data_IF_112829352352
#
_entry.id   IF_112829352352
#
_cell.length_a   1.000
_cell.length_b   1.000
_cell.length_c   1.000
_cell.angle_alpha   90.00
_cell.angle_beta   90.00
_cell.angle_gamma   90.00
#
_symmetry.space_group_name_H-M   'P 1'
#
loop_
_entity.id
_entity.type
_entity.pdbx_description
1 polymer ?
#
# COMPACT_ATOMS: atom_id res chain seq x y z
N UNK A 1 25.80 3.62 9.48
CA UNK A 1 25.37 2.41 8.87
C UNK A 1 24.24 1.86 10.08
N UNK A 2 24.27 1.87 10.89
CA UNK A 2 23.38 1.18 12.16
C UNK A 2 22.51 1.39 12.47
N UNK A 3 21.89 3.16 13.10
CA UNK A 3 20.90 3.21 14.06
C UNK A 3 19.69 3.10 12.88
N UNK A 4 19.48 3.55 11.58
CA UNK A 4 18.11 3.70 10.87
C UNK A 4 17.40 2.04 10.69
N UNK A 5 18.41 1.14 10.11
CA UNK A 5 18.54 0.06 9.68
C UNK A 5 17.89 -0.96 11.39
N UNK A 6 18.57 -0.71 12.42
CA UNK A 6 18.09 -1.41 13.58
C UNK A 6 16.38 -1.38 13.76
N UNK A 7 16.36 0.41 13.92
CA UNK A 7 15.00 0.73 14.13
C UNK A 7 14.10 -0.08 13.27
N UNK A 8 14.19 -0.09 12.12
CA UNK A 8 13.07 -0.94 11.11
C UNK A 8 13.29 -2.41 11.60
N UNK A 9 14.41 -3.50 11.74
CA UNK A 9 14.17 -4.70 12.09
C UNK A 9 13.79 -4.67 13.69
N UNK A 10 13.76 -3.73 14.37
CA UNK A 10 13.38 -3.81 15.44
C UNK A 10 11.91 -3.36 15.53
N UNK A 11 11.68 -2.51 14.76
CA UNK A 11 10.02 -2.47 14.17
C UNK A 11 8.95 -3.70 14.04
N UNK A 12 9.87 -4.85 12.57
CA UNK A 12 9.57 -5.45 11.94
C UNK A 12 9.14 -6.90 13.15
N UNK A 13 10.64 -7.27 13.78
CA UNK A 13 10.20 -7.85 14.89
C UNK A 13 9.28 -7.38 15.78
N UNK A 14 8.59 -6.86 16.62
CA UNK A 14 7.68 -6.00 17.24
C UNK A 14 6.24 -6.38 16.32
N UNK A 15 6.21 -5.94 15.57
CA UNK A 15 5.30 -6.19 14.26
C UNK A 15 5.18 -7.38 14.24
N UNK A 16 5.98 -8.48 14.11
CA UNK A 16 5.97 -10.04 14.22
C UNK A 16 5.66 -10.65 15.77
N UNK A 17 5.75 -9.76 16.18
CA UNK A 17 5.41 -10.10 17.79
C UNK A 17 4.39 -9.79 18.15
N UNK A 18 3.37 -8.70 17.88
CA UNK A 18 2.49 -8.26 17.75
C UNK A 18 1.20 -9.40 17.03
N UNK A 19 1.41 -9.16 16.14
CA UNK A 19 0.71 -10.28 15.40
C UNK A 19 0.71 -11.83 16.04
N UNK A 20 1.78 -12.58 16.32
CA UNK A 20 1.82 -14.02 16.83
C UNK A 20 0.51 -13.45 17.75
N UNK A 21 0.80 -12.62 18.76
CA UNK A 21 0.45 -12.49 20.08
C UNK A 21 -1.07 -12.36 19.48
N UNK A 22 -1.64 -11.80 18.39
CA UNK A 22 -3.08 -11.20 18.35
C UNK A 22 -3.29 -12.70 17.61
N UNK A 23 -2.84 -13.56 17.06
CA UNK A 23 -3.38 -14.85 16.47
C UNK A 23 -3.41 -15.54 17.62
N UNK A 24 -2.58 -16.02 18.51
CA UNK A 24 -2.79 -16.70 19.74
C UNK A 24 -3.81 -16.42 20.82
N UNK A 25 -4.17 -14.99 20.75
CA UNK A 25 -4.83 -14.51 21.77
C UNK A 25 -6.15 -14.89 20.86
N UNK A 26 -6.68 -14.47 19.56
CA UNK A 26 -8.20 -14.93 18.85
C UNK A 26 -8.23 -16.54 18.94
N UNK A 27 -6.99 -17.35 18.67
CA UNK A 27 -7.36 -19.10 19.01
C UNK A 27 -7.89 -19.37 20.33
N UNK A 28 -8.07 -18.32 21.85
CA UNK A 28 -8.62 -18.61 22.99
C UNK A 28 -9.47 -18.14 22.89
N UNK A 29 -9.89 -16.92 22.10
CA UNK A 29 -11.70 -16.26 21.65
C UNK A 29 -12.43 -17.49 21.26
N UNK A 30 -13.49 -17.36 22.28
CA UNK A 30 -14.83 -18.09 21.84
C UNK A 30 -16.06 -17.77 21.86
N UNK A 31 -15.68 -15.97 20.95
CA UNK A 31 -16.95 -15.18 20.79
C UNK A 31 -16.45 -14.48 19.37
N UNK A 32 -17.55 -14.57 18.62
CA UNK A 32 -17.42 -13.88 17.32
C UNK A 32 -17.43 -12.32 17.17
N UNK A 33 -16.01 -11.86 17.02
CA UNK A 33 -15.61 -10.48 17.67
C UNK A 33 -16.43 -9.13 16.60
N UNK A 34 -16.80 -9.51 15.38
CA UNK A 34 -17.67 -9.06 14.37
C UNK A 34 -18.78 -8.43 15.28
N UNK A 35 -19.54 -9.31 16.41
CA UNK A 35 -20.40 -9.13 16.47
C UNK A 35 -20.27 -8.04 17.92
N UNK A 36 -19.55 -8.64 18.91
CA UNK A 36 -19.23 -8.19 19.95
C UNK A 36 -17.71 -6.66 20.13
N UNK A 37 -17.46 -6.58 18.91
CA UNK A 37 -16.44 -5.59 18.95
C UNK A 37 -16.09 -4.11 17.22
N UNK A 38 -17.56 -4.67 17.05
CA UNK A 38 -17.16 -3.80 15.58
C UNK A 38 -17.40 -2.44 15.67
N UNK A 39 -16.96 -1.95 16.96
CA UNK A 39 -16.85 -0.87 17.24
C UNK A 39 -15.18 -0.35 16.77
N UNK A 40 -14.77 -1.61 17.13
CA UNK A 40 -12.76 -1.26 17.07
C UNK A 40 -12.53 -0.85 15.61
N UNK A 41 -13.57 -1.75 14.71
CA UNK A 41 -13.35 -1.08 13.13
C UNK A 41 -13.48 0.76 13.07
N UNK A 42 -14.40 1.02 14.03
CA UNK A 42 -14.69 2.61 13.62
C UNK A 42 -13.47 3.06 14.59
N UNK A 43 -13.43 2.72 15.44
CA UNK A 43 -12.16 3.16 16.50
C UNK A 43 -10.64 3.27 15.31
N UNK A 44 -10.74 2.01 14.43
CA UNK A 44 -9.27 1.79 13.51
C UNK A 44 -9.26 2.98 12.68
N UNK A 45 -10.51 2.68 11.99
CA UNK A 45 -10.90 3.82 10.83
C UNK A 45 -10.18 5.41 11.60
N UNK A 46 -10.97 6.05 12.37
CA UNK A 46 -10.82 7.41 13.15
C UNK A 46 -9.14 7.28 13.66
N UNK A 47 -8.64 6.48 14.23
CA UNK A 47 -7.26 6.65 14.59
C UNK A 47 -6.16 6.82 13.55
N UNK A 48 -6.56 5.69 12.51
CA UNK A 48 -5.39 5.79 11.23
C UNK A 48 -5.95 7.02 10.09
N UNK A 49 -7.21 7.44 10.24
CA UNK A 49 -7.29 8.81 9.81
C UNK A 49 -6.53 10.06 10.82
N UNK A 50 -6.52 10.37 12.06
CA UNK A 50 -5.83 10.87 13.00
C UNK A 50 -4.68 11.39 12.70
N UNK A 51 -4.20 10.10 12.51
CA UNK A 51 -2.54 10.13 12.63
C UNK A 51 -2.19 10.15 11.40
N UNK A 52 -2.55 10.04 10.38
CA UNK A 52 -2.14 10.14 9.31
C UNK A 52 -2.03 11.65 8.81
N UNK A 53 -3.33 11.88 8.94
CA UNK A 53 -3.55 13.63 9.12
C UNK A 53 -2.69 14.44 10.06
N UNK A 54 -2.10 14.31 10.84
CA UNK A 54 -1.45 15.19 12.00
C UNK A 54 0.26 14.63 11.23
N UNK A 55 0.27 13.39 10.78
CA UNK A 55 1.58 12.93 10.52
C UNK A 55 2.13 14.02 9.00
N UNK A 56 0.86 14.52 8.37
CA UNK A 56 1.08 14.60 7.01
C UNK A 56 1.16 16.53 7.19
N UNK A 57 0.49 16.89 8.05
CA UNK A 57 0.46 18.55 8.13
C UNK A 57 1.45 18.72 8.97
N UNK A 58 2.23 18.05 9.83
CA UNK A 58 3.71 18.19 10.55
C UNK A 58 4.32 17.97 9.94
N UNK A 59 4.50 16.93 9.14
CA UNK A 59 5.17 16.80 7.76
C UNK A 59 5.46 18.24 6.75
N UNK A 60 4.49 18.60 6.31
CA UNK A 60 4.43 19.71 5.82
C UNK A 60 5.20 20.99 6.56
N UNK A 61 4.96 21.36 7.92
CA UNK A 61 5.70 22.73 8.11
C UNK A 61 7.36 21.97 8.19
N UNK A 62 8.00 21.20 8.38
CA UNK A 62 9.50 20.35 8.55
C UNK A 62 9.86 20.78 7.12
N UNK A 63 8.90 20.31 5.77
CA UNK A 63 9.39 20.23 4.33
C UNK A 63 10.12 21.88 4.17
N UNK A 64 9.30 22.53 4.41
CA UNK A 64 9.23 23.41 4.20
C UNK A 64 10.31 24.74 5.14
N UNK A 65 11.00 24.02 5.67
CA UNK A 65 12.49 24.07 6.77
C UNK A 65 13.62 23.81 5.80
N UNK A 66 13.32 22.70 5.20
CA UNK A 66 14.94 22.05 4.91
C UNK A 66 15.20 21.89 2.92
N UNK A 67 16.04 22.67 3.08
CA UNK A 67 16.89 23.43 2.14
C UNK A 67 18.01 22.44 1.67
N UNK A 68 17.88 22.38 0.24
CA UNK A 68 19.05 22.24 -0.76
C UNK A 68 20.16 21.28 -0.13
N UNK A 69 20.02 19.88 -0.64
CA UNK A 69 21.68 19.44 -0.66
C UNK A 69 21.26 18.09 0.22
N UNK A 70 20.36 17.90 0.67
CA UNK A 70 20.38 16.56 1.61
C UNK A 70 20.03 15.30 0.25
N UNK A 71 20.21 14.31 0.32
CA UNK A 71 19.39 12.86 0.07
C UNK A 71 18.56 12.54 0.47
N UNK A 72 17.18 12.54 -0.42
CA UNK A 72 15.93 12.37 0.34
C UNK A 72 15.59 11.09 0.23
N UNK A 73 15.60 10.40 1.82
CA UNK A 73 15.16 9.01 1.72
C UNK A 73 13.88 8.09 0.89
N UNK A 74 14.18 7.99 0.28
CA UNK A 74 13.16 6.96 -0.63
C UNK A 74 11.87 6.95 -0.02
N UNK A 75 12.01 6.11 0.75
CA UNK A 75 11.19 5.12 1.59
C UNK A 75 11.38 5.53 2.90
N UNK A 76 10.60 6.87 3.59
CA UNK A 76 10.72 7.14 5.14
C UNK A 76 10.10 6.07 5.90
N UNK A 77 10.54 5.72 7.30
CA UNK A 77 9.95 5.20 8.09
C UNK A 77 7.83 4.73 7.98
N UNK A 78 7.45 5.82 7.46
CA UNK A 78 5.90 6.18 7.58
C UNK A 78 5.44 5.25 6.01
N UNK A 79 6.29 5.80 5.32
CA UNK A 79 5.98 4.81 3.83
C UNK A 79 5.95 3.79 4.33
N UNK A 80 7.29 2.73 4.93
CA UNK A 80 7.20 1.83 5.10
C UNK A 80 6.33 1.01 5.87
N UNK A 81 5.32 2.24 7.40
CA UNK A 81 4.53 1.78 8.12
C UNK A 81 3.03 1.38 7.14
N UNK A 82 2.57 2.41 6.52
CA UNK A 82 1.59 2.48 5.24
C UNK A 82 1.68 1.19 4.63
N UNK A 83 2.76 0.90 3.73
CA UNK A 83 3.05 -0.43 2.87
C UNK A 83 2.73 -1.74 3.74
N UNK A 84 3.51 -2.03 4.63
CA UNK A 84 3.34 -3.43 5.82
C UNK A 84 2.32 -3.76 6.35
N UNK A 85 2.17 -2.65 6.97
CA UNK A 85 0.78 -2.58 7.54
C UNK A 85 -0.32 -2.75 6.59
N UNK A 86 -1.00 -2.57 5.85
CA UNK A 86 -2.13 -2.29 5.18
C UNK A 86 -1.93 -3.80 4.46
N UNK A 87 -0.35 -4.18 3.93
CA UNK A 87 -0.24 -5.50 2.76
C UNK A 87 -0.64 -6.61 4.24
N UNK A 88 0.17 -6.61 5.23
CA UNK A 88 -0.41 -7.51 6.53
C UNK A 88 -1.87 -7.69 6.51
N UNK A 89 -2.52 -6.90 6.99
CA UNK A 89 -4.08 -6.51 7.02
C UNK A 89 -4.36 -7.09 5.60
N UNK A 90 -3.87 -6.86 4.41
CA UNK A 90 -4.74 -7.74 3.31
C UNK A 90 -4.35 -9.44 3.35
N UNK A 91 -3.51 -9.40 3.70
CA UNK A 91 -2.43 -11.04 3.76
C UNK A 91 -3.42 -11.92 4.53
N UNK A 92 -3.56 -10.89 6.17
CA UNK A 92 -4.87 -11.84 7.05
C UNK A 92 -6.14 -11.99 6.56
N UNK A 93 -6.67 -10.41 6.06
CA UNK A 93 -7.71 -10.79 5.26
C UNK A 93 -8.04 -12.29 3.93
N UNK A 94 -7.43 -12.09 3.02
CA UNK A 94 -7.02 -12.83 2.02
C UNK A 94 -7.08 -14.40 2.76
N UNK A 95 -5.97 -14.64 3.45
CA UNK A 95 -5.77 -16.20 3.88
C UNK A 95 -6.89 -16.59 5.19
N UNK A 96 -7.70 -15.74 5.67
CA UNK A 96 -8.97 -15.40 6.57
C UNK A 96 -10.58 -16.10 5.68
N UNK A 97 -10.41 -15.07 4.52
CA UNK A 97 -11.45 -15.23 3.47
C UNK A 97 -11.19 -16.62 3.10
N UNK A 98 -10.16 -17.38 2.76
CA UNK A 98 -10.00 -18.49 2.16
C UNK A 98 -10.33 -19.18 3.07
N UNK A 99 -10.42 -19.45 4.16
CA UNK A 99 -10.66 -20.69 5.13
C UNK A 99 -12.26 -20.51 5.32
N UNK A 100 -12.78 -18.98 5.48
CA UNK A 100 -14.23 -19.21 5.90
C UNK A 100 -15.09 -19.39 4.53
N UNK A 101 -14.56 -19.68 3.32
CA UNK A 101 -14.76 -19.57 2.44
C UNK A 101 -14.67 -21.77 2.24
N UNK A 102 -13.91 -22.15 2.55
CA UNK A 102 -13.56 -23.40 2.77
C UNK A 102 -14.56 -24.28 4.08
N UNK A 103 -14.69 -23.69 5.03
CA UNK A 103 -15.95 -23.79 6.43
C UNK A 103 -14.79 -24.37 7.42
N UNK A 104 -13.25 -24.10 7.65
CA UNK A 104 -12.55 -24.32 8.34
C UNK A 104 -12.59 -23.80 9.09
N UNK A 105 -12.41 -24.16 10.58
CA UNK A 105 -12.36 -23.35 11.76
C UNK A 105 -13.60 -21.61 11.66
N UNK A 106 -14.74 -22.05 11.65
CA UNK A 106 -15.17 -20.68 10.87
C UNK A 106 -14.93 -19.78 12.12
N UNK A 107 -15.13 -19.76 13.42
CA UNK A 107 -15.06 -19.13 14.73
C UNK A 107 -13.49 -18.46 14.34
N UNK A 108 -12.36 -19.11 14.32
CA UNK A 108 -10.90 -18.77 14.60
C UNK A 108 -10.83 -18.03 12.96
N UNK A 109 -11.47 -18.30 12.37
CA UNK A 109 -11.80 -17.56 10.77
C UNK A 109 -11.94 -16.39 10.40
N UNK A 110 -13.16 -15.97 11.35
CA UNK A 110 -14.31 -15.32 11.18
C UNK A 110 -13.37 -13.68 12.02
N UNK A 111 -12.62 -14.27 13.38
CA UNK A 111 -12.02 -13.22 14.33
C UNK A 111 -10.65 -13.05 13.76
N UNK A 112 -10.17 -13.88 12.69
CA UNK A 112 -8.75 -13.55 12.06
C UNK A 112 -8.83 -12.69 10.85
N UNK A 113 -10.08 -12.97 10.08
CA UNK A 113 -11.01 -11.92 9.25
C UNK A 113 -11.31 -10.60 9.96
N UNK A 114 -11.70 -10.04 11.06
CA UNK A 114 -11.78 -9.01 11.99
C UNK A 114 -10.82 -8.51 12.32
N UNK A 115 -9.35 -9.27 12.89
CA UNK A 115 -8.09 -8.82 12.91
C UNK A 115 -7.37 -8.21 11.90
N UNK A 116 -7.79 -9.41 10.83
CA UNK A 116 -7.27 -8.20 9.43
C UNK A 116 -7.82 -7.39 8.48
N UNK A 117 -9.03 -6.89 8.99
CA UNK A 117 -9.55 -5.73 8.61
C UNK A 117 -9.77 -4.51 9.69
N UNK A 118 -9.68 -4.36 11.01
CA UNK A 118 -9.28 -3.40 12.30
C UNK A 118 -7.78 -3.42 11.81
N UNK A 119 -6.54 -4.21 10.99
CA UNK A 119 -5.30 -3.74 10.74
C UNK A 119 -5.54 -2.58 9.11
N UNK A 120 -6.19 -3.41 8.26
CA UNK A 120 -6.34 -2.64 6.66
C UNK A 120 -7.03 -0.94 7.04
N UNK A 121 -7.67 -1.15 7.70
CA UNK A 121 -8.55 -0.14 8.38
C UNK A 121 -7.98 0.91 8.77
N UNK A 122 -7.11 0.94 9.98
CA UNK A 122 -6.24 1.55 10.67
C UNK A 122 -5.36 1.74 9.60
N UNK A 123 -3.94 0.82 9.00
CA UNK A 123 -3.22 1.65 8.12
C UNK A 123 -3.59 1.97 6.50
N UNK A 124 -4.81 1.30 6.18
CA UNK A 124 -5.11 2.26 4.90
C UNK A 124 -6.00 3.71 5.32
N UNK A 125 -6.86 3.54 6.62
CA UNK A 125 -7.10 4.95 6.49
C UNK A 125 -6.19 5.77 6.85
N UNK A 126 -4.98 5.58 7.49
CA UNK A 126 -3.74 6.85 7.52
C UNK A 126 -3.03 6.91 6.55
N UNK A 127 -3.38 5.61 4.91
CA UNK A 127 -2.23 6.32 3.87
C UNK A 127 -3.76 7.22 3.47
N UNK A 128 -4.25 6.89 3.12
CA UNK A 128 -5.87 7.66 2.50
C UNK A 128 -5.86 8.75 2.98
N UNK A 129 -5.81 9.36 4.07
CA UNK A 129 -5.40 10.56 4.86
C UNK A 129 -3.81 11.65 4.03
N UNK A 130 -2.76 10.47 3.93
CA UNK A 130 -1.58 11.61 3.00
C UNK A 130 -1.77 11.41 1.68
N UNK A 131 -2.32 10.97 1.32
CA UNK A 131 -2.95 10.41 -0.07
C UNK A 131 -3.56 11.99 -0.48
N UNK A 132 -4.65 12.26 0.19
CA UNK A 132 -5.48 13.40 0.09
C UNK A 132 -4.79 14.71 0.77
N UNK A 133 -4.62 14.58 1.66
CA UNK A 133 -4.61 16.23 2.21
C UNK A 133 -3.02 16.06 1.52
N UNK A 134 -1.92 15.59 1.39
CA UNK A 134 -0.20 15.42 0.25
C UNK A 134 -1.26 15.97 -0.75
N UNK A 135 -2.11 15.73 -2.02
CA UNK A 135 -2.59 15.72 -3.26
C UNK A 135 -1.55 14.38 -4.13
N UNK A 136 -1.47 13.79 -3.27
CA UNK A 136 -0.67 12.56 -4.01
C UNK A 136 -1.25 11.97 -5.24
N UNK A 137 -2.77 12.07 -5.47
CA UNK A 137 -3.52 11.45 -7.01
C UNK A 137 -3.05 12.28 -7.39
N UNK A 138 -2.35 13.54 -7.65
CA UNK A 138 -1.60 14.27 -9.15
C UNK A 138 -0.72 13.18 -9.59
N UNK A 139 0.24 12.19 -8.59
CA UNK A 139 1.38 11.33 -8.89
C UNK A 139 0.95 10.46 -9.42
N UNK A 140 -0.18 9.58 -8.34
CA UNK A 140 -0.44 8.12 -8.45
C UNK A 140 -1.81 7.68 -9.37
N UNK A 141 -2.76 8.58 -9.71
CA UNK A 141 -3.38 8.08 -10.36
C UNK A 141 -2.85 8.09 -12.29
N UNK A 142 -3.31 7.12 -12.76
CA UNK A 142 -2.72 7.38 -14.09
C UNK A 142 -3.60 7.77 -15.30
N UNK A 143 -3.24 8.79 -15.68
CA UNK A 143 -3.75 9.73 -16.87
C UNK A 143 -4.40 8.42 -18.45
N UNK A 144 -4.86 8.75 -19.13
CA UNK A 144 -5.71 8.11 -20.49
C UNK A 144 -3.90 7.50 -20.90
N UNK A 145 -3.08 8.15 -21.48
CA UNK A 145 -1.52 7.76 -21.96
C UNK A 145 -1.23 6.66 -21.11
N UNK A 146 -1.20 6.87 -19.55
CA UNK A 146 -0.25 6.08 -18.58
C UNK A 146 -1.52 4.51 -18.96
N UNK A 147 -2.10 4.65 -18.82
CA UNK A 147 -3.08 3.43 -19.11
C UNK A 147 -3.30 2.98 -20.68
N UNK A 148 -3.34 3.31 -22.10
CA UNK A 148 -3.45 2.89 -22.70
C UNK A 148 -2.29 2.71 -23.29
N UNK A 149 -1.31 4.10 -23.41
CA UNK A 149 0.33 3.36 -23.83
C UNK A 149 1.26 3.19 -23.28
N UNK A 150 1.42 3.57 -21.64
CA UNK A 150 2.12 3.40 -20.49
C UNK A 150 2.37 2.12 -19.98
N UNK A 151 0.92 0.92 -20.23
CA UNK A 151 0.61 -0.17 -19.45
C UNK A 151 -0.04 -0.95 -20.85
N UNK A 152 -1.08 -0.75 -21.16
CA UNK A 152 -1.49 -1.82 -22.32
C UNK A 152 -0.79 -1.05 -23.39
N UNK A 153 -0.48 -0.59 -24.13
CA UNK A 153 0.60 -0.62 -25.41
C UNK A 153 2.23 -1.17 -25.16
N UNK A 154 2.42 -0.83 -23.75
CA UNK A 154 3.66 -1.48 -23.65
C UNK A 154 3.75 -2.68 -22.96
N UNK A 155 3.36 -3.73 -22.72
CA UNK A 155 3.07 -4.88 -22.08
C UNK A 155 2.40 -5.80 -23.02
N UNK A 156 1.38 -5.27 -23.25
CA UNK A 156 0.66 -6.30 -24.16
C UNK A 156 0.93 -5.87 -26.35
N UNK A 157 1.03 -4.89 -26.23
CA UNK A 157 1.27 -4.35 -27.77
C UNK A 157 2.98 -3.78 -28.19
N UNK A 158 3.78 -4.78 -27.16
CA UNK A 158 5.40 -3.98 -26.97
C UNK A 158 5.86 -2.83 -27.66
N UNK A 159 4.71 -1.65 -27.71
CA UNK A 159 5.25 -0.41 -27.94
C UNK A 159 6.44 0.12 -26.83
N UNK A 160 6.83 1.37 -27.44
CA UNK A 160 8.26 1.86 -26.97
C UNK A 160 7.57 2.75 -26.06
N UNK A 161 7.80 2.86 -24.77
CA UNK A 161 7.06 4.19 -23.93
C UNK A 161 8.28 4.47 -22.82
N UNK A 162 8.65 5.65 -22.78
CA UNK A 162 9.41 6.04 -21.92
C UNK A 162 8.92 6.73 -20.73
N UNK A 163 9.21 6.01 -19.76
CA UNK A 163 8.34 6.35 -18.56
C UNK A 163 9.36 7.45 -17.70
N UNK A 164 9.27 8.68 -17.96
CA UNK A 164 10.47 9.70 -17.31
C UNK A 164 9.67 10.23 -15.79
N UNK A 165 8.25 9.87 -15.41
CA UNK A 165 7.81 9.73 -14.08
C UNK A 165 8.25 9.38 -13.39
N UNK A 166 8.01 10.00 -11.31
CA UNK A 166 8.62 9.79 -10.23
C UNK A 166 7.80 7.61 -10.21
N UNK A 167 7.20 7.77 -10.29
CA UNK A 167 6.09 6.59 -10.70
C UNK A 167 5.85 5.61 -12.03
N UNK A 168 6.06 4.91 -12.66
CA UNK A 168 5.95 4.30 -13.93
C UNK A 168 4.32 3.81 -13.69
N UNK A 169 3.90 4.80 -15.21
CA UNK A 169 2.40 3.86 -15.91
C UNK A 169 1.85 3.12 -15.52
N UNK A 170 2.60 1.93 -15.09
CA UNK A 170 2.36 0.55 -15.15
C UNK A 170 1.84 0.55 -13.05
N UNK A 171 2.60 0.95 -12.79
CA UNK A 171 2.31 1.34 -10.81
C UNK A 171 1.24 1.80 -10.71
N UNK A 172 1.02 3.56 -11.35
CA UNK A 172 -0.32 4.04 -11.59
C UNK A 172 -1.48 2.86 -11.57
N UNK A 173 -1.65 2.77 -13.13
CA UNK A 173 -2.70 1.32 -13.33
C UNK A 173 -2.72 0.58 -12.13
N UNK A 174 -2.00 0.15 -11.37
CA UNK A 174 -2.23 -1.25 -10.32
C UNK A 174 -2.52 -0.16 -9.00
N UNK A 175 -1.94 0.76 -9.12
CA UNK A 175 -2.60 1.26 -8.06
C UNK A 175 -3.89 1.68 -8.19
N UNK A 176 -4.73 1.94 -9.23
CA UNK A 176 -6.01 2.55 -9.61
C UNK A 176 -6.71 1.03 -9.51
N UNK A 177 -6.24 -0.06 -9.94
CA UNK A 177 -7.28 -1.47 -9.40
C UNK A 177 -7.28 -1.64 -8.32
N UNK A 178 -5.79 -1.43 -7.79
CA UNK A 178 -6.39 -1.49 -6.41
C UNK A 178 -7.28 -0.91 -5.44
N UNK A 179 -7.17 0.47 -5.72
CA UNK A 179 -8.81 1.48 -5.27
C UNK A 179 -9.89 1.06 -5.60
N UNK A 180 -9.92 0.72 -7.13
CA UNK A 180 -11.07 0.06 -7.20
C UNK A 180 -11.77 -1.08 -6.67
N UNK A 181 -10.91 -2.06 -6.60
CA UNK A 181 -11.24 -3.67 -5.80
C UNK A 181 -11.60 -3.54 -4.79
N UNK A 182 -10.57 -2.52 -3.51
CA UNK A 182 -10.44 -2.32 -2.44
C UNK A 182 -11.78 -2.00 -2.10
N UNK A 183 -11.98 -0.54 -2.91
CA UNK A 183 -13.12 0.35 -2.39
C UNK A 183 -14.63 -0.82 -2.77
N UNK A 184 -14.68 -1.87 -3.56
CA UNK A 184 -15.48 -2.89 -3.85
C UNK A 184 -15.79 -3.55 -2.63
N UNK A 185 -14.75 -4.15 -1.93
CA UNK A 185 -14.53 -5.24 -0.82
C UNK A 185 -15.02 -4.49 0.10
N UNK A 186 -14.36 -2.87 0.33
CA UNK A 186 -15.05 -2.12 1.51
C UNK A 186 -16.23 -1.87 2.06
N UNK A 187 -17.24 -1.62 0.49
CA UNK A 187 -18.37 -1.03 0.37
C UNK A 187 -19.90 -2.46 0.60
N UNK A 188 -19.31 -3.89 -0.17
CA UNK A 188 -19.68 -4.72 0.25
C UNK A 188 -19.74 -5.54 1.42
N UNK A 189 -18.20 -5.63 2.24
CA UNK A 189 -17.85 -5.86 3.86
C UNK A 189 -18.91 -5.03 4.25
N UNK A 190 -18.96 -3.58 4.49
CA UNK A 190 -20.13 -3.08 5.21
C UNK A 190 -21.11 -3.30 5.55
N UNK A 191 -21.76 -3.62 3.86
CA UNK A 191 -22.89 -4.08 3.98
C UNK A 191 -23.27 -5.49 4.69
N UNK A 192 -22.21 -6.18 4.44
CA UNK A 192 -22.31 -7.71 5.22
C UNK A 192 -22.63 -7.29 6.58
N UNK A 193 -21.18 -6.31 7.07
CA UNK A 193 -21.40 -6.07 8.85
C UNK A 193 -22.49 -5.58 9.35
N UNK A 194 -23.54 -4.69 8.65
CA UNK A 194 -24.21 -4.03 8.67
C UNK A 194 -25.58 -5.09 8.94
N UNK A 195 -25.41 -5.89 8.30
CA UNK A 195 -26.65 -7.24 8.08
C UNK A 195 -26.70 -7.57 9.20
N UNK A 196 -25.56 -7.93 10.17
CA UNK A 196 -25.50 -8.31 11.10
C UNK A 196 -26.42 -7.64 12.55
N UNK A 197 -26.69 -6.43 12.08
CA UNK A 197 -26.82 -5.65 13.20
C UNK A 197 -28.25 -4.43 13.14
N UNK A 198 -28.79 -4.77 11.54
CA UNK A 198 -29.89 -4.18 10.61
C UNK A 198 -30.74 -5.16 10.09
N UNK A 199 -31.79 -4.88 9.91
CA UNK A 199 -32.68 -5.61 9.02
C UNK A 199 -32.47 -5.42 7.46
N UNK A 200 -31.33 -5.58 6.89
CA UNK A 200 -31.13 -5.65 5.08
C UNK A 200 -31.90 -6.86 4.05
N UNK A 201 -32.19 -6.29 3.35
CA UNK A 201 -33.49 -7.16 2.44
C UNK A 201 -32.13 -8.33 2.16
N UNK A 202 -32.68 -9.22 2.13
CA UNK A 202 -31.98 -10.62 2.01
C UNK A 202 -31.15 -10.79 0.52
N UNK A 203 -31.49 -10.52 -0.39
CA UNK A 203 -31.06 -10.07 -2.02
C UNK A 203 -30.31 -9.37 -2.01
N UNK A 204 -30.02 -7.71 -1.26
CA UNK A 204 -29.04 -7.00 -1.11
C UNK A 204 -27.24 -7.70 -0.23
N UNK A 205 -27.90 -8.26 0.68
CA UNK A 205 -26.69 -9.33 1.33
C UNK A 205 -26.08 -10.21 0.02
N UNK A 206 -26.93 -10.81 -0.49
CA UNK A 206 -26.64 -12.01 -1.36
C UNK A 206 -26.16 -11.60 -2.41
N UNK A 207 -25.99 -10.24 -3.31
CA UNK A 207 -25.67 -9.66 -4.29
C UNK A 207 -23.94 -8.94 -3.62
N UNK A 208 -23.90 -8.07 -2.76
CA UNK A 208 -23.07 -8.04 -1.75
C UNK A 208 -21.83 -8.76 -1.22
N UNK A 209 -22.56 -10.40 -0.61
CA UNK A 209 -21.42 -11.25 -0.69
C UNK A 209 -20.90 -12.10 -2.03
N UNK A 210 -21.57 -12.12 -2.99
CA UNK A 210 -21.15 -12.62 -4.46
C UNK A 210 -19.91 -11.27 -4.88
N UNK A 211 -20.32 -10.30 -4.89
CA UNK A 211 -19.55 -8.97 -5.17
C UNK A 211 -18.31 -8.86 -4.12
N UNK A 212 -18.51 -9.26 -3.00
CA UNK A 212 -17.42 -9.60 -1.89
C UNK A 212 -16.13 -10.35 -2.11
N UNK A 213 -17.11 -11.68 -3.09
CA UNK A 213 -15.78 -12.94 -3.32
C UNK A 213 -15.23 -12.42 -4.09
N UNK A 214 -15.75 -12.38 -5.50
CA UNK A 214 -15.35 -12.00 -6.64
C UNK A 214 -14.15 -10.82 -6.56
N UNK A 215 -14.47 -9.62 -5.95
CA UNK A 215 -13.58 -8.79 -5.65
C UNK A 215 -11.80 -9.69 -5.03
N UNK A 216 -12.99 -10.41 -4.27
CA UNK A 216 -11.35 -11.05 -3.49
C UNK A 216 -10.24 -11.77 -4.07
N UNK A 217 -11.02 -12.53 -5.11
CA UNK A 217 -10.65 -13.65 -5.99
C UNK A 217 -9.41 -12.42 -6.75
N UNK A 218 -10.23 -11.34 -7.21
CA UNK A 218 -9.64 -10.45 -8.18
C UNK A 218 -8.55 -9.61 -7.17
N UNK A 219 -8.48 -9.34 -5.97
CA UNK A 219 -7.54 -8.74 -4.95
C UNK A 219 -6.22 -10.00 -5.21
N UNK A 220 -6.32 -11.06 -4.63
CA UNK A 220 -5.79 -11.72 -4.33
C UNK A 220 -4.81 -12.48 -5.64
N UNK A 221 -5.50 -12.38 -7.10
CA UNK A 221 -4.92 -12.31 -8.37
C UNK A 221 -3.71 -11.24 -8.34
N UNK A 222 -4.29 -9.87 -8.00
CA UNK A 222 -3.62 -8.42 -8.00
C UNK A 222 -2.03 -8.59 -7.14
N UNK A 223 -2.39 -9.40 -6.09
CA UNK A 223 -1.53 -9.59 -4.96
C UNK A 223 -0.62 -10.22 -5.60
N UNK A 224 -0.51 -11.35 -6.05
CA UNK A 224 0.17 -12.37 -6.49
C UNK A 224 0.76 -11.87 -8.03
N UNK A 225 0.57 -11.16 -8.43
CA UNK A 225 1.14 -10.29 -9.48
C UNK A 225 1.80 -9.44 -9.49
N UNK A 226 1.57 -8.28 -7.96
CA UNK A 226 2.22 -7.43 -7.24
C UNK A 226 3.91 -8.33 -6.77
N UNK A 227 3.65 -9.36 -6.02
CA UNK A 227 4.71 -10.13 -5.57
C UNK A 227 5.95 -10.58 -6.89
N UNK A 228 4.92 -11.50 -7.74
CA UNK A 228 5.55 -12.00 -8.95
C UNK A 228 6.83 -11.07 -10.05
N UNK A 229 6.29 -9.78 -9.82
CA UNK A 229 6.88 -8.15 -10.52
C UNK A 229 7.95 -8.08 -10.01
N UNK A 230 7.63 -8.09 -8.29
CA UNK A 230 8.55 -7.64 -7.86
C UNK A 230 9.87 -8.08 -6.89
N UNK A 231 9.99 -9.54 -7.45
CA UNK A 231 10.69 -10.54 -7.50
C UNK A 231 11.15 -10.64 -8.33
N UNK A 232 10.92 -10.95 -9.66
CA UNK A 232 10.89 -11.09 -11.10
C UNK A 232 12.39 -10.46 -11.65
N UNK A 233 12.11 -9.25 -11.66
CA UNK A 233 13.00 -8.23 -12.35
C UNK A 233 14.05 -7.83 -11.32
N UNK A 234 15.23 -7.97 -11.75
CA UNK A 234 16.86 -7.62 -11.03
C UNK A 234 16.50 -6.12 -10.37
N UNK A 235 16.16 -5.16 -11.29
CA UNK A 235 15.73 -3.55 -10.74
C UNK A 235 14.97 -3.53 -9.89
N UNK A 236 13.86 -4.18 -9.86
CA UNK A 236 12.44 -4.92 -8.54
C UNK A 236 13.09 -5.13 -7.31
N UNK A 237 14.02 -6.13 -7.29
CA UNK A 237 14.90 -6.51 -5.77
C UNK A 237 15.56 -5.56 -5.18
N UNK A 238 16.66 -4.49 -6.01
CA UNK A 238 16.63 -3.59 -5.64
C UNK A 238 15.52 -2.52 -5.20
N UNK A 239 14.63 -2.24 -5.45
CA UNK A 239 13.68 -1.54 -4.66
C UNK A 239 13.28 -2.48 -3.90
N UNK A 240 12.91 -3.22 -3.64
CA UNK A 240 11.91 -4.41 -2.14
C UNK A 240 13.35 -4.04 -1.41
N UNK A 241 14.91 -4.40 -1.79
CA UNK A 241 15.48 -4.15 -0.52
C UNK A 241 15.86 -2.50 -0.20
N UNK A 242 15.08 -1.90 -1.03
CA UNK A 242 15.18 -0.14 -0.91
C UNK A 242 14.32 -0.06 0.17
N UNK A 243 13.32 -0.79 0.47
CA UNK A 243 12.39 -0.66 1.59
C UNK A 243 12.57 -1.09 2.65
N UNK A 244 13.75 -1.85 2.91
CA UNK A 244 14.03 -2.50 4.26
C UNK A 244 15.62 -2.21 4.92
N UNK A 245 16.28 -1.17 3.67
CA UNK A 245 17.66 -0.40 4.25
C UNK A 245 17.44 0.72 4.19
N UNK A 246 16.42 1.63 3.62
CA UNK A 246 15.98 2.67 2.93
C UNK A 246 16.91 3.60 2.36
N UNK A 247 17.84 2.79 1.67
CA UNK A 247 19.12 3.65 0.72
C UNK A 247 18.24 3.12 -0.75
N UNK A 248 18.77 4.35 -1.24
CA UNK A 248 18.68 4.51 -2.62
C UNK A 248 19.73 3.56 -3.24
N UNK A 249 19.20 2.61 -4.46
CA UNK A 249 21.13 2.49 -4.85
C UNK A 249 21.36 3.25 -6.04
N UNK A 250 22.71 4.07 -5.66
CA UNK A 250 23.04 4.85 -6.30
C UNK A 250 23.39 4.92 -7.86
N UNK A 251 23.25 4.00 -8.31
CA UNK A 251 23.54 3.78 -9.60
C UNK A 251 22.30 4.08 -10.54
N UNK A 252 21.35 4.73 -9.91
CA UNK A 252 20.11 5.17 -11.01
C UNK A 252 20.61 6.91 -10.67
N UNK A 253 20.84 7.48 -10.04
CA UNK A 253 21.56 8.95 -9.97
C UNK A 253 23.12 9.23 -10.49
N UNK A 254 24.01 8.16 -10.43
CA UNK A 254 24.81 8.65 -11.20
C UNK A 254 24.62 8.27 -12.68
N UNK A 255 23.91 8.00 -13.20
CA UNK A 255 23.10 8.60 -14.69
C UNK A 255 22.64 9.28 -14.96
N UNK A 256 21.84 10.10 -14.37
CA UNK A 256 20.96 11.38 -14.37
C UNK A 256 21.84 12.66 -14.10
N UNK A 257 22.80 12.56 -13.13
CA UNK A 257 24.12 13.54 -12.72
C UNK A 257 25.00 13.62 -13.96
N UNK A 258 25.61 12.39 -14.29
CA UNK A 258 26.84 12.68 -16.01
C UNK A 258 25.44 13.14 -16.91
N UNK A 259 24.66 12.93 -17.22
CA UNK A 259 24.04 13.33 -18.06
C UNK A 259 23.48 14.95 -17.66
N UNK A 260 22.94 15.44 -16.62
CA UNK A 260 22.48 16.52 -16.75
C UNK A 260 24.40 17.60 -16.20
N UNK A 261 25.31 16.69 -15.91
CA UNK A 261 26.49 17.40 -15.90
C UNK A 261 27.04 17.75 -16.97
N UNK A 262 26.82 16.97 -17.79
CA UNK A 262 27.37 16.84 -19.51
C UNK A 262 26.56 17.69 -20.55
N UNK A 263 25.21 18.15 -20.25
CA UNK A 263 23.96 19.26 -20.69
C UNK A 263 24.66 20.35 -19.93
N UNK A 264 24.92 20.80 -18.71
CA UNK A 264 25.51 22.18 -18.18
C UNK A 264 26.65 22.43 -18.96
N UNK A 265 27.50 21.49 -18.88
CA UNK A 265 29.16 21.38 -19.43
C UNK A 265 28.57 22.13 -21.22
N UNK A 266 27.95 21.50 -21.69
CA UNK A 266 28.05 22.03 -22.96
C UNK A 266 27.20 23.03 -23.28
N UNK A 267 26.53 23.73 -22.23
CA UNK A 267 25.89 24.86 -22.42
C UNK A 267 26.94 26.13 -21.69
N UNK A 268 28.03 26.14 -21.52
CA UNK A 268 28.66 26.76 -20.70
C UNK A 268 29.23 27.50 -22.70
N UNK A 269 29.25 28.76 -22.80
CA UNK A 269 30.35 29.16 -23.79
C UNK A 269 31.78 29.44 -23.55
N UNK A 270 32.47 28.68 -24.40
CA UNK A 270 34.11 28.25 -24.08
C UNK A 270 34.56 29.75 -23.82
N UNK A 271 34.98 30.20 -22.78
CA UNK A 271 35.51 31.24 -22.70
C UNK A 271 37.30 31.22 -23.08
N UNK A 272 37.70 30.12 -23.54
CA UNK A 272 39.00 30.42 -23.82
C UNK A 272 39.33 29.84 -25.21
N UNK A 273 38.81 30.82 -26.13
CA UNK A 273 39.03 30.62 -27.66
C UNK A 273 39.30 32.08 -27.29
N UNK A 274 40.34 32.98 -26.86
CA UNK A 274 40.85 34.25 -27.34
C UNK A 274 42.36 34.01 -27.37
#
# INVERSE_FOLDING_TARGET
MGVKMWKRILFSLMSLTVLAGSIWLIQNIEVVLFRQAAWVCVVSLLVGTALGTIRTVTKAKYVNKEIHGVPVERHTIDSYLEHWGTATGIFVLIFSGIRLRTGSDVLFSSNLHFLGLTSTLLFGSYFLSDFLISKKWNSLLPNFDDVLHGTIGKYLLRWKWNDKAKYRSSQKSAFLLYLIIGSEIVITGTIKLAAMFLSVPGEVVSIATSVHDIASILLLLLVLVHILIAISKHSHRALLFSWFTGKQVRRQLDGVEAESVSTIDNLLPDENKT
#
